data_IF_190823460286
#
_entry.id   IF_190823460286
#
_cell.length_a   1.000
_cell.length_b   1.000
_cell.length_c   1.000
_cell.angle_alpha   90.00
_cell.angle_beta   90.00
_cell.angle_gamma   90.00
#
_symmetry.space_group_name_H-M   'P 1'
#
loop_
_entity.id
_entity.type
_entity.pdbx_description
1 polymer ?
#
# COMPACT_ATOMS: atom_id res chain seq x y z
N UNK A 1 -16.16 3.51 -6.62
CA UNK A 1 -15.45 4.57 -5.21
C UNK A 1 -14.31 4.94 -5.34
N UNK A 2 -13.97 6.34 -4.89
CA UNK A 2 -12.43 7.12 -5.22
C UNK A 2 -11.89 6.51 -4.84
N UNK A 3 -10.21 6.26 -5.67
CA UNK A 3 -8.84 5.69 -5.12
C UNK A 3 -8.65 7.15 -3.92
N UNK A 4 -8.33 6.86 -2.84
CA UNK A 4 -7.68 7.45 -1.76
C UNK A 4 -6.31 6.79 -1.24
N UNK A 5 -5.70 7.70 -1.31
CA UNK A 5 -4.15 7.29 -0.70
C UNK A 5 -3.45 7.09 -0.02
N UNK A 6 -4.19 8.09 0.72
CA UNK A 6 -4.22 8.17 2.43
C UNK A 6 -4.66 6.71 3.28
N UNK A 7 -5.67 6.31 2.76
CA UNK A 7 -6.36 4.68 3.42
C UNK A 7 -5.30 3.94 2.79
N UNK A 8 -4.78 3.98 1.31
CA UNK A 8 -3.65 2.78 0.82
C UNK A 8 -2.64 2.60 1.86
N UNK A 9 -2.02 3.43 2.53
CA UNK A 9 -0.84 4.04 2.77
C UNK A 9 -1.12 3.22 4.52
N UNK A 10 -2.11 3.64 4.81
CA UNK A 10 -2.67 3.29 6.53
C UNK A 10 -3.30 1.56 6.32
N UNK A 11 -3.98 1.41 5.09
CA UNK A 11 -3.73 -0.39 4.90
C UNK A 11 -2.54 -0.78 4.83
N UNK A 12 -1.57 -0.38 4.14
CA UNK A 12 -0.55 -0.97 3.60
C UNK A 12 0.51 -1.40 5.04
N UNK A 13 0.75 -0.08 6.14
CA UNK A 13 1.44 -0.18 7.23
C UNK A 13 0.52 -1.09 8.23
N UNK A 14 -0.60 -1.52 8.05
CA UNK A 14 -1.34 -2.41 8.99
C UNK A 14 -1.30 -4.11 8.60
N UNK A 15 -1.03 -4.36 7.44
CA UNK A 15 -1.27 -5.47 6.56
C UNK A 15 0.48 -5.70 7.29
N UNK A 16 1.47 -4.56 7.02
CA UNK A 16 3.02 -5.20 7.38
C UNK A 16 2.95 -5.20 8.75
N UNK A 17 2.15 -5.16 9.73
CA UNK A 17 2.06 -5.64 11.17
C UNK A 17 1.27 -6.89 11.73
N UNK A 18 0.48 -7.43 10.86
CA UNK A 18 -0.07 -8.82 10.49
C UNK A 18 0.92 -9.92 10.78
N UNK A 19 0.45 -10.53 12.19
CA UNK A 19 1.44 -11.83 12.20
C UNK A 19 0.77 -13.14 11.49
N UNK A 20 1.40 -13.05 10.01
CA UNK A 20 1.12 -13.68 8.99
C UNK A 20 2.38 -15.06 8.95
N UNK A 21 2.28 -16.04 9.02
CA UNK A 21 3.32 -17.18 9.30
C UNK A 21 3.39 -17.15 7.73
N UNK A 22 4.63 -17.61 6.92
CA UNK A 22 5.12 -17.83 5.82
C UNK A 22 4.35 -18.37 4.95
N UNK A 23 3.63 -19.70 5.54
CA UNK A 23 3.02 -20.45 4.51
C UNK A 23 1.70 -20.12 4.75
N UNK A 24 1.41 -19.05 6.18
CA UNK A 24 -0.22 -18.92 6.28
C UNK A 24 -0.85 -17.63 5.10
N UNK A 25 -2.28 -18.27 4.34
CA UNK A 25 -3.16 -17.47 4.10
C UNK A 25 -4.11 -17.00 4.87
N UNK A 26 -4.07 -16.05 5.37
CA UNK A 26 -5.61 -14.97 6.03
C UNK A 26 -6.11 -14.60 4.91
N UNK A 27 -7.95 -14.82 4.85
CA UNK A 27 -8.99 -13.81 4.10
C UNK A 27 -9.06 -12.98 5.45
N UNK A 28 -8.97 -11.91 4.63
CA UNK A 28 -9.25 -10.14 5.00
C UNK A 28 -9.67 -9.15 4.58
N UNK A 29 -11.38 -8.77 5.18
CA UNK A 29 -11.96 -8.13 4.77
C UNK A 29 -12.25 -6.48 5.62
N UNK A 30 -12.95 -5.71 5.34
CA UNK A 30 -13.39 -4.61 6.13
C UNK A 30 -14.03 -4.98 7.17
N UNK A 31 -14.76 -5.46 7.93
CA UNK A 31 -14.91 -5.86 8.96
C UNK A 31 -13.38 -6.45 10.20
N UNK A 32 -12.46 -6.88 9.52
CA UNK A 32 -11.59 -7.43 10.49
C UNK A 32 -10.87 -5.70 11.14
N UNK A 33 -10.73 -5.93 12.47
CA UNK A 33 -10.08 -5.03 13.30
C UNK A 33 -8.97 -4.54 12.86
N UNK A 34 -8.08 -5.78 12.53
CA UNK A 34 -6.54 -5.20 12.30
C UNK A 34 -6.67 -4.13 11.44
N UNK A 35 -7.70 -4.29 10.05
CA UNK A 35 -7.31 -3.70 8.97
C UNK A 35 -8.68 -2.13 8.91
N UNK A 36 -9.45 -2.25 9.98
CA UNK A 36 -10.26 -0.77 10.33
C UNK A 36 -9.55 0.47 10.55
N UNK A 37 -10.02 1.71 10.04
CA UNK A 37 -9.30 2.88 9.86
C UNK A 37 -10.50 4.26 10.40
N UNK A 38 -10.14 4.63 10.88
CA UNK A 38 -11.36 5.71 11.33
C UNK A 38 -11.54 6.62 10.35
N UNK A 39 -12.99 7.14 10.03
CA UNK A 39 -13.57 7.67 9.00
C UNK A 39 -13.81 6.83 7.62
N UNK A 40 -13.40 5.76 7.43
CA UNK A 40 -13.72 4.77 6.50
C UNK A 40 -14.98 3.80 6.61
N UNK A 41 -15.55 3.58 5.97
CA UNK A 41 -16.53 2.34 5.47
C UNK A 41 -15.86 1.45 5.33
N UNK A 42 -16.92 -0.14 5.56
CA UNK A 42 -16.09 -0.85 5.41
C UNK A 42 -15.72 -1.19 4.09
N UNK A 43 -16.98 -1.21 3.11
CA UNK A 43 -17.01 -0.91 1.49
C UNK A 43 -15.97 -0.30 1.12
N UNK A 44 -15.38 1.27 1.45
CA UNK A 44 -14.19 1.76 1.58
C UNK A 44 -12.69 0.86 1.60
N UNK A 45 -12.81 0.42 3.21
CA UNK A 45 -11.65 -0.46 3.11
C UNK A 45 -11.75 -1.74 1.91
N UNK A 46 -12.64 -2.24 1.25
CA UNK A 46 -12.94 -3.42 1.02
C UNK A 46 -11.96 -3.37 -0.88
N UNK A 47 -12.77 -2.05 -0.87
CA UNK A 47 -12.49 -1.35 -2.25
C UNK A 47 -10.92 -1.08 -2.13
N UNK A 48 -10.49 -0.67 -1.55
CA UNK A 48 -8.88 -0.34 -1.27
C UNK A 48 -7.77 -1.50 -0.99
N UNK A 49 -8.34 -2.81 -0.55
CA UNK A 49 -7.59 -3.55 0.24
C UNK A 49 -7.52 -4.40 -1.32
N UNK A 50 -8.59 -4.38 -2.05
CA UNK A 50 -8.66 -4.78 -3.65
C UNK A 50 -7.76 -3.87 -4.92
N UNK A 51 -7.43 -2.63 -4.38
CA UNK A 51 -6.74 -1.91 -5.72
C UNK A 51 -5.33 -2.57 -4.68
N UNK A 52 -4.90 -2.62 -3.75
CA UNK A 52 -3.61 -3.14 -3.35
C UNK A 52 -3.45 -4.51 -3.73
N UNK A 53 -3.80 -5.40 -4.08
CA UNK A 53 -4.00 -7.28 -4.69
C UNK A 53 -3.91 -6.05 -6.58
N UNK A 54 -4.75 -5.54 -6.79
CA UNK A 54 -4.73 -5.31 -8.07
C UNK A 54 -3.15 -4.27 -8.70
N UNK A 55 -2.83 -3.99 -7.66
CA UNK A 55 -1.38 -3.52 -8.22
C UNK A 55 -0.69 -3.84 -7.80
N UNK A 56 -0.52 -4.57 -6.89
CA UNK A 56 0.42 -6.18 -7.09
C UNK A 56 1.22 -6.05 -5.77
N UNK A 57 0.69 -4.95 -4.92
CA UNK A 57 1.59 -4.51 -3.69
C UNK A 57 1.57 -5.91 -2.90
N UNK A 58 0.25 -6.60 -2.73
CA UNK A 58 0.06 -7.67 -2.17
C UNK A 58 0.52 -9.23 -2.72
N UNK A 59 0.39 -9.87 -1.73
CA UNK A 59 0.00 -11.76 -2.30
C UNK A 59 -0.77 -12.52 -1.82
N UNK A 60 -1.83 -12.61 -2.77
CA UNK A 60 -3.03 -13.35 -2.06
C UNK A 60 -2.99 -14.84 -2.35
N UNK A 61 -1.75 -15.72 -2.61
CA UNK A 61 -1.74 -16.90 -2.26
C UNK A 61 -1.73 -17.40 -4.05
N UNK A 62 -2.28 -16.54 -4.48
CA UNK A 62 -2.15 -17.26 -5.98
C UNK A 62 -3.60 -17.61 -6.51
N UNK A 63 -4.43 -17.61 -5.98
CA UNK A 63 -5.85 -17.70 -6.34
C UNK A 63 -6.53 -16.76 -7.55
N UNK A 64 -5.73 -15.40 -7.63
CA UNK A 64 -6.01 -14.34 -8.36
C UNK A 64 -5.35 -14.54 -9.51
N UNK A 65 -4.68 -15.90 -9.76
CA UNK A 65 -4.13 -16.22 -11.32
C UNK A 65 -5.33 -17.28 -11.85
N UNK A 66 -6.36 -17.39 -11.12
CA UNK A 66 -7.22 -18.52 -11.40
C UNK A 66 -8.61 -17.57 -11.40
N UNK A 67 -8.52 -16.55 -11.27
CA UNK A 67 -9.47 -15.75 -11.51
C UNK A 67 -10.50 -15.80 -10.05
N UNK A 68 -10.15 -16.22 -8.82
CA UNK A 68 -10.72 -16.67 -7.77
C UNK A 68 -10.23 -15.83 -6.80
N UNK A 69 -11.31 -14.82 -5.91
CA UNK A 69 -10.96 -14.01 -4.92
C UNK A 69 -11.87 -14.37 -3.44
N UNK A 70 -11.18 -13.84 -2.13
CA UNK A 70 -11.73 -13.69 -1.00
C UNK A 70 -13.06 -13.13 -1.02
N UNK A 71 -14.22 -13.47 -1.11
CA UNK A 71 -15.49 -12.43 -1.35
C UNK A 71 -14.99 -10.87 -1.35
N UNK A 72 -15.96 -9.97 -0.13
CA UNK A 72 -15.59 -8.64 -0.23
C UNK A 72 -14.10 -8.58 -0.05
N UNK A 73 -12.89 -9.08 -0.04
CA UNK A 73 -12.16 -8.75 0.87
C UNK A 73 -10.85 -9.33 -0.37
N UNK A 74 -9.78 -9.99 0.50
CA UNK A 74 -8.55 -10.28 0.01
C UNK A 74 -8.24 -11.87 0.49
N UNK A 75 -7.57 -12.74 -0.39
CA UNK A 75 -6.24 -13.09 0.44
C UNK A 75 -5.01 -12.12 0.63
N UNK A 76 -4.81 -12.65 2.02
CA UNK A 76 -3.32 -12.11 2.22
C UNK A 76 -2.27 -12.85 2.92
N UNK A 77 -1.28 -13.30 2.58
CA UNK A 77 -0.55 -14.03 2.65
C UNK A 77 1.04 -13.20 3.07
N UNK A 78 1.33 -12.33 2.27
CA UNK A 78 2.65 -11.26 2.42
C UNK A 78 2.49 -10.18 0.91
N UNK A 79 3.14 -9.35 1.58
CA UNK A 79 3.53 -7.82 0.99
C UNK A 79 4.50 -8.56 0.04
N UNK A 80 4.27 -7.83 -0.93
CA UNK A 80 5.44 -7.81 -2.65
C UNK A 80 6.60 -7.33 -2.21
N UNK A 81 7.66 -8.06 -2.95
CA UNK A 81 8.91 -6.74 -2.87
C UNK A 81 8.48 -5.38 -3.16
N UNK A 82 7.36 -4.99 -4.59
CA UNK A 82 7.07 -3.54 -4.53
C UNK A 82 6.23 -3.06 -3.44
N UNK A 83 5.33 -3.77 -2.83
CA UNK A 83 4.75 -3.64 -1.89
C UNK A 83 5.78 -2.98 -0.74
N UNK A 84 6.54 -3.61 -0.23
CA UNK A 84 8.15 -3.16 0.92
C UNK A 84 8.32 -2.15 0.08
N UNK A 85 9.07 -2.21 -1.10
CA UNK A 85 9.83 -0.59 -1.57
C UNK A 85 8.48 0.49 -1.55
N UNK A 86 7.07 0.42 -1.61
CA UNK A 86 6.11 1.47 -1.95
C UNK A 86 6.05 1.89 0.15
N UNK A 87 5.87 0.94 0.79
CA UNK A 87 6.27 1.17 2.18
C UNK A 87 7.14 2.40 2.70
N UNK A 88 8.09 1.20 2.48
CA UNK A 88 9.93 1.81 2.63
C UNK A 88 10.00 3.42 2.24
N UNK A 89 9.52 3.61 1.32
CA UNK A 89 9.40 4.95 0.81
C UNK A 89 8.20 5.74 1.38
N UNK A 90 7.35 5.44 1.53
CA UNK A 90 6.13 6.31 2.27
C UNK A 90 6.33 5.99 3.95
N UNK A 91 7.15 5.40 4.61
CA UNK A 91 6.86 5.09 5.75
C UNK A 91 6.94 6.62 6.77
N UNK A 92 8.12 7.51 6.17
CA UNK A 92 8.23 8.40 6.62
C UNK A 92 6.98 9.66 6.56
N UNK A 93 6.24 10.13 7.44
CA UNK A 93 5.64 11.19 7.17
C UNK A 93 5.72 12.10 6.59
N UNK A 94 7.12 12.72 6.88
CA UNK A 94 7.47 13.79 6.13
C UNK A 94 7.71 14.06 4.56
N UNK A 95 8.41 12.29 4.32
CA UNK A 95 8.29 12.29 2.70
C UNK A 95 7.28 12.12 2.18
N UNK A 96 5.77 11.46 2.58
CA UNK A 96 4.47 11.10 2.46
C UNK A 96 3.89 12.81 1.89
N UNK A 97 4.25 13.61 2.78
CA UNK A 97 3.57 14.91 2.62
C UNK A 97 4.49 15.47 1.45
N UNK A 98 5.61 15.47 1.35
CA UNK A 98 6.15 16.12 0.36
C UNK A 98 5.59 15.29 -0.95
N UNK A 99 5.69 14.50 -0.90
CA UNK A 99 5.28 13.39 -2.29
C UNK A 99 3.54 13.91 -2.33
N UNK A 100 3.04 13.67 -1.82
CA UNK A 100 1.60 14.54 -1.38
C UNK A 100 1.36 15.75 -2.14
N UNK A 101 2.24 16.78 -1.82
CA UNK A 101 2.47 17.96 -2.20
C UNK A 101 2.87 17.98 -4.09
N UNK A 102 4.36 17.29 -4.18
CA UNK A 102 4.62 17.22 -5.85
C UNK A 102 3.71 16.29 -6.37
N UNK A 103 2.76 15.49 -6.19
CA UNK A 103 2.19 14.95 -6.87
C UNK A 103 0.73 15.66 -7.51
N UNK A 104 0.05 16.47 -6.02
CA UNK A 104 -0.81 17.42 -6.83
C UNK A 104 -0.53 18.29 -6.85
N UNK A 105 0.30 18.84 -7.05
CA UNK A 105 0.89 20.00 -7.78
C UNK A 105 1.20 19.37 -9.25
N UNK A 106 1.66 18.28 -9.68
CA UNK A 106 1.42 17.45 -11.24
C UNK A 106 0.33 17.25 -11.37
N UNK A 107 -1.06 18.20 -11.07
CA UNK A 107 -2.32 17.27 -11.39
C UNK A 107 -2.90 15.88 -11.40
N UNK A 108 -2.34 14.96 -10.66
CA UNK A 108 -2.57 13.80 -10.42
C UNK A 108 -1.46 13.25 -8.99
N UNK A 109 -1.97 11.95 -8.24
CA UNK A 109 -1.58 11.11 -7.43
C UNK A 109 -1.96 9.83 -7.75
N UNK A 110 -1.06 9.39 -8.83
CA UNK A 110 -0.48 7.80 -9.24
C UNK A 110 0.13 7.54 -8.46
N UNK A 111 0.30 5.61 -8.35
CA UNK A 111 1.43 5.14 -7.59
C UNK A 111 2.32 5.40 -8.41
N UNK A 112 3.05 5.31 -9.18
CA UNK A 112 3.84 5.71 -10.32
C UNK A 112 4.91 6.85 -9.72
N UNK A 113 4.09 8.03 -9.77
CA UNK A 113 4.37 9.02 -9.50
C UNK A 113 4.61 9.70 -8.16
N UNK A 114 3.98 8.77 -7.21
CA UNK A 114 4.48 8.51 -5.51
C UNK A 114 5.91 7.67 -5.85
N UNK A 115 5.84 6.55 -6.59
CA UNK A 115 7.12 5.51 -6.38
C UNK A 115 8.47 6.32 -6.91
N UNK A 116 8.17 7.16 -7.99
CA UNK A 116 9.25 7.76 -8.72
C UNK A 116 9.78 8.77 -8.25
N UNK A 117 8.68 9.92 -7.46
CA UNK A 117 8.88 11.08 -6.56
C UNK A 117 10.12 10.55 -5.14
N UNK A 118 9.46 9.63 -4.83
CA UNK A 118 9.88 9.12 -3.56
C UNK A 118 11.46 8.48 -3.65
N UNK A 119 11.54 7.32 -4.89
CA UNK A 119 13.02 7.21 -5.49
C UNK A 119 13.94 8.59 -5.81
N UNK A 120 13.31 9.59 -6.60
CA UNK A 120 13.94 10.54 -6.47
C UNK A 120 14.52 11.00 -5.35
N UNK A 121 13.52 11.49 -4.38
CA UNK A 121 13.74 12.30 -3.05
C UNK A 121 15.26 11.35 -2.25
N UNK A 122 15.10 9.76 -1.99
CA UNK A 122 15.72 9.05 -1.60
C UNK A 122 17.70 9.07 -2.34
N UNK A 123 17.37 8.78 -3.72
CA UNK A 123 18.83 8.94 -4.50
C UNK A 123 19.06 10.48 -4.14
N UNK A 124 18.51 11.62 -4.08
CA UNK A 124 19.12 12.61 -3.44
C UNK A 124 19.47 12.99 -2.58
N UNK A 125 19.10 12.26 -1.12
CA UNK A 125 19.78 11.63 -0.02
C UNK A 125 20.84 11.15 0.38
N UNK A 126 21.12 9.99 -0.18
CA UNK A 126 22.03 8.77 -0.72
C UNK A 126 23.25 9.79 -1.21
N UNK A 127 23.68 10.74 -2.36
CA UNK A 127 24.07 11.63 -3.00
C UNK A 127 24.98 12.47 -2.14
N UNK A 128 24.12 13.40 -0.89
CA UNK A 128 24.61 14.06 -0.08
C UNK A 128 24.65 13.46 1.05
N UNK A 129 24.88 12.11 1.32
CA UNK A 129 25.63 11.29 2.70
C UNK A 129 26.80 10.49 1.74
N UNK A 130 26.66 10.25 0.68
CA UNK A 130 28.09 10.00 0.31
C UNK A 130 28.93 10.68 -0.13
N UNK A 131 28.90 11.79 -0.28
CA UNK A 131 29.56 13.09 -1.17
C UNK A 131 29.81 14.25 -0.45
N UNK A 132 29.56 13.91 0.96
CA UNK A 132 29.87 15.27 1.93
C UNK A 132 31.31 14.81 2.67
#
# INVERSE_FOLDING_TARGET
MKRDMDLIRELMLKLEALPVPLTGLKAIDGHEPAVQVNGYTVEQIDYHLLLLEQAGFIHGGGLENFGMRFGPGIGFQSLTWAGHDFLDAMRSPDVWDKAKRAASAAGGFTVDLLVSATKSYLEARIKGLLGG
#
